data_IF_566868241949
#
_entry.id   IF_566868241949
#
_cell.length_a   1.000
_cell.length_b   1.000
_cell.length_c   1.000
_cell.angle_alpha   90.00
_cell.angle_beta   90.00
_cell.angle_gamma   90.00
#
_symmetry.space_group_name_H-M   'P 1'
#
loop_
_entity.id
_entity.type
_entity.pdbx_description
1 polymer ?
#
# COMPACT_ATOMS: atom_id res chain seq x y z
N UNK A 1 12.54 20.18 57.69
CA UNK A 1 11.58 20.73 58.19
C UNK A 1 10.45 19.29 58.02
N UNK A 2 10.08 18.63 59.03
CA UNK A 2 9.11 17.48 59.24
C UNK A 2 7.73 17.79 58.31
N UNK A 3 7.57 16.27 57.84
CA UNK A 3 6.46 16.09 57.06
C UNK A 3 4.81 15.91 58.18
N UNK A 4 3.67 16.78 57.64
CA UNK A 4 2.79 16.79 58.67
C UNK A 4 1.50 16.16 57.75
N UNK A 5 1.48 14.93 57.86
CA UNK A 5 -0.13 14.09 57.92
C UNK A 5 -0.99 14.67 56.92
N UNK A 6 -1.55 13.60 56.28
CA UNK A 6 -3.29 13.47 56.18
C UNK A 6 -2.64 11.64 55.86
N UNK A 7 -3.33 11.14 56.52
CA UNK A 7 -4.86 10.30 56.87
C UNK A 7 -5.48 9.52 55.80
N UNK A 8 -5.38 8.50 56.08
CA UNK A 8 -6.06 7.51 54.79
C UNK A 8 -7.73 7.35 54.99
N UNK A 9 -7.84 7.41 53.81
CA UNK A 9 -9.51 7.54 53.36
C UNK A 9 -9.11 6.27 51.85
N UNK A 10 -9.22 4.86 52.15
CA UNK A 10 -9.83 4.04 51.20
C UNK A 10 -11.01 3.77 51.32
N UNK A 11 -11.58 4.31 49.88
CA UNK A 11 -13.08 4.31 49.76
C UNK A 11 -13.40 2.58 49.95
N UNK A 12 -14.28 2.03 50.89
CA UNK A 12 -14.94 1.15 51.15
C UNK A 12 -16.18 0.73 50.05
N UNK A 13 -16.54 0.30 49.07
CA UNK A 13 -17.55 0.83 48.14
C UNK A 13 -18.15 -0.79 48.60
N UNK A 14 -19.43 -1.06 49.32
CA UNK A 14 -20.09 -2.60 49.36
C UNK A 14 -21.08 -1.48 47.93
N UNK A 15 -21.77 -2.17 47.17
CA UNK A 15 -22.57 -2.24 46.32
C UNK A 15 -22.42 -3.93 46.30
N UNK A 16 -23.89 -4.80 46.89
CA UNK A 16 -24.23 -5.56 46.36
C UNK A 16 -24.82 -5.97 44.86
N UNK A 17 -24.01 -6.41 44.14
CA UNK A 17 -24.61 -6.93 42.80
C UNK A 17 -24.69 -8.52 42.88
N UNK A 18 -25.94 -9.21 43.58
CA UNK A 18 -26.27 -10.32 43.58
C UNK A 18 -27.16 -10.80 41.95
N UNK A 19 -25.97 -10.86 41.48
CA UNK A 19 -26.06 -12.05 39.82
C UNK A 19 -26.57 -12.96 40.13
N UNK A 20 -27.51 -13.30 39.95
CA UNK A 20 -28.54 -14.65 40.36
C UNK A 20 -27.72 -15.83 39.13
N UNK A 21 -26.86 -16.66 39.57
CA UNK A 21 -26.90 -17.74 38.95
C UNK A 21 -28.19 -18.15 38.43
N UNK A 22 -27.92 -17.77 37.58
CA UNK A 22 -29.47 -18.61 36.46
C UNK A 22 -28.39 -19.44 35.23
N UNK A 23 -28.20 -20.60 35.97
CA UNK A 23 -28.03 -21.97 34.81
C UNK A 23 -27.24 -21.55 33.88
N UNK A 24 -25.71 -21.53 33.76
CA UNK A 24 -25.57 -21.86 32.54
C UNK A 24 -25.96 -23.41 32.36
N UNK A 25 -26.80 -23.48 31.30
CA UNK A 25 -26.79 -24.26 30.76
C UNK A 25 -25.89 -25.00 30.06
N UNK A 26 -24.85 -26.00 30.04
CA UNK A 26 -24.30 -26.94 29.29
C UNK A 26 -25.39 -26.76 27.94
N UNK A 27 -25.53 -26.41 27.29
CA UNK A 27 -26.01 -26.79 25.71
C UNK A 27 -24.85 -27.25 24.61
N UNK A 28 -25.08 -28.89 25.31
CA UNK A 28 -25.02 -29.77 24.31
C UNK A 28 -24.85 -29.11 23.61
N UNK A 29 -23.76 -29.31 22.05
CA UNK A 29 -23.37 -29.12 20.56
C UNK A 29 -24.47 -29.37 20.34
N UNK A 30 -25.90 -28.45 19.73
CA UNK A 30 -26.90 -28.35 19.20
C UNK A 30 -26.73 -29.55 17.81
N UNK A 31 -26.56 -30.81 18.00
CA UNK A 31 -26.19 -31.52 16.52
C UNK A 31 -27.00 -31.11 15.07
N UNK A 32 -26.51 -30.33 15.13
CA UNK A 32 -26.99 -29.15 13.57
C UNK A 32 -27.35 -31.19 12.84
N UNK A 33 -28.81 -31.15 12.69
CA UNK A 33 -29.22 -32.56 11.75
C UNK A 33 -28.74 -31.67 10.39
N UNK A 34 -27.84 -32.18 9.77
CA UNK A 34 -27.61 -31.45 8.17
C UNK A 34 -28.43 -32.96 8.02
N UNK A 35 -29.74 -32.14 7.27
CA UNK A 35 -30.90 -32.95 6.61
C UNK A 35 -29.60 -33.46 5.24
N UNK A 36 -28.88 -34.53 4.72
CA UNK A 36 -28.27 -35.20 3.86
C UNK A 36 -29.97 -35.14 3.19
N UNK A 37 -29.92 -33.99 2.74
CA UNK A 37 -30.97 -34.60 1.17
C UNK A 37 -30.04 -35.02 0.13
N UNK A 38 -30.50 -35.87 -0.67
CA UNK A 38 -29.53 -36.24 -1.90
C UNK A 38 -29.51 -35.15 -2.67
N UNK A 39 -28.11 -34.59 -2.95
CA UNK A 39 -27.66 -34.03 -4.00
C UNK A 39 -28.00 -34.28 -5.09
N UNK A 40 -28.57 -33.24 -5.56
CA UNK A 40 -29.29 -33.63 -7.41
C UNK A 40 -28.06 -32.90 -7.89
N UNK A 41 -27.02 -33.35 -8.01
CA UNK A 41 -25.69 -33.22 -9.23
C UNK A 41 -25.21 -32.07 -9.40
N UNK A 42 -24.80 -31.07 -8.62
CA UNK A 42 -23.66 -30.24 -8.43
C UNK A 42 -22.75 -30.85 -8.43
N UNK A 43 -21.95 -30.18 -9.37
CA UNK A 43 -20.62 -31.12 -9.98
C UNK A 43 -19.71 -30.53 -9.01
N UNK A 44 -19.18 -31.53 -8.34
CA UNK A 44 -18.00 -31.88 -7.02
C UNK A 44 -17.23 -31.20 -7.49
N UNK A 45 -16.79 -30.06 -8.41
CA UNK A 45 -15.72 -29.54 -8.85
C UNK A 45 -16.42 -28.11 -8.24
N UNK A 46 -17.36 -27.64 -8.74
CA UNK A 46 -18.37 -26.36 -8.05
C UNK A 46 -18.48 -26.22 -6.37
N UNK A 47 -18.61 -27.76 -6.18
CA UNK A 47 -18.98 -27.30 -4.44
C UNK A 47 -17.25 -27.36 -3.73
N UNK A 48 -16.06 -27.77 -4.52
CA UNK A 48 -14.70 -27.97 -4.10
C UNK A 48 -13.91 -26.31 -4.38
N UNK A 49 -14.89 -25.57 -5.75
CA UNK A 49 -14.57 -24.30 -6.30
C UNK A 49 -14.70 -23.43 -5.00
N UNK A 50 -16.58 -23.48 -4.14
CA UNK A 50 -16.80 -22.87 -3.29
C UNK A 50 -16.46 -22.94 -2.00
N UNK A 51 -15.96 -23.79 -1.82
CA UNK A 51 -14.75 -24.76 0.06
C UNK A 51 -13.73 -23.72 -0.28
N UNK A 52 -13.02 -23.70 -1.49
CA UNK A 52 -11.47 -23.24 -1.57
C UNK A 52 -11.62 -21.60 -1.77
N UNK A 53 -13.02 -20.86 -2.10
CA UNK A 53 -12.85 -19.54 -1.91
C UNK A 53 -13.39 -19.44 -0.53
N UNK A 54 -14.20 -19.84 0.09
CA UNK A 54 -14.62 -19.48 1.41
C UNK A 54 -13.10 -19.34 2.24
N UNK A 55 -12.61 -20.93 2.28
CA UNK A 55 -11.39 -20.55 3.16
C UNK A 55 -10.04 -19.72 2.43
N UNK A 56 -10.13 -19.06 1.15
CA UNK A 56 -9.17 -17.86 0.65
C UNK A 56 -9.85 -16.71 1.24
N UNK A 57 -11.47 -16.50 1.09
CA UNK A 57 -12.17 -15.48 1.85
C UNK A 57 -11.38 -14.95 3.69
N UNK A 58 -12.21 -16.44 4.21
CA UNK A 58 -11.55 -16.76 5.70
C UNK A 58 -9.86 -16.05 6.18
N UNK A 59 -9.44 -16.87 5.56
CA UNK A 59 -7.38 -16.78 5.54
C UNK A 59 -7.16 -15.23 5.48
N UNK A 60 -7.54 -14.77 4.61
CA UNK A 60 -7.43 -13.19 3.93
C UNK A 60 -8.55 -12.13 4.57
N UNK A 61 -9.50 -12.52 5.62
CA UNK A 61 -10.10 -12.10 6.80
C UNK A 61 -9.35 -11.79 7.75
N UNK A 62 -8.82 -13.08 8.17
CA UNK A 62 -8.10 -13.34 9.23
C UNK A 62 -6.38 -12.18 9.32
N UNK A 63 -6.01 -12.49 8.22
CA UNK A 63 -4.87 -11.39 8.11
C UNK A 63 -5.19 -10.19 8.41
N UNK A 64 -5.74 -9.62 7.37
CA UNK A 64 -6.89 -8.31 7.50
C UNK A 64 -7.04 -7.59 8.84
N UNK A 65 -7.67 -8.61 9.80
CA UNK A 65 -8.19 -8.41 10.90
C UNK A 65 -6.99 -8.10 11.82
N UNK A 66 -6.01 -9.38 11.85
CA UNK A 66 -4.57 -8.95 12.66
C UNK A 66 -4.18 -7.44 12.17
N UNK A 67 -4.47 -6.86 10.67
CA UNK A 67 -3.79 -6.06 10.47
C UNK A 67 -4.67 -4.63 10.71
N UNK A 68 -6.06 -4.93 10.59
CA UNK A 68 -6.62 -3.68 11.06
C UNK A 68 -6.42 -3.38 12.71
N UNK A 69 -6.49 -4.01 13.32
CA UNK A 69 -5.85 -3.89 15.05
C UNK A 69 -4.86 -3.09 15.01
N UNK A 70 -4.30 -2.53 14.45
CA UNK A 70 -2.82 -1.95 14.98
C UNK A 70 -2.77 -0.65 13.79
N UNK A 71 -3.76 -0.73 12.69
CA UNK A 71 -3.69 0.51 11.64
C UNK A 71 -4.31 1.79 11.92
N UNK A 72 -3.87 2.72 11.93
CA UNK A 72 -4.34 4.47 12.38
C UNK A 72 -5.86 4.15 11.41
N UNK A 73 -6.62 4.23 12.19
CA UNK A 73 -7.31 5.13 11.33
C UNK A 73 -7.78 5.84 10.20
N UNK A 74 -8.80 6.36 9.01
CA UNK A 74 -8.25 6.88 7.82
C UNK A 74 -7.92 8.21 8.65
N UNK A 75 -9.09 8.60 9.60
CA UNK A 75 -9.50 9.73 10.25
C UNK A 75 -8.25 10.69 11.43
N UNK A 76 -7.62 9.23 11.49
CA UNK A 76 -6.53 9.42 12.66
C UNK A 76 -5.42 10.04 11.92
N UNK A 77 -4.86 9.08 10.34
CA UNK A 77 -3.54 9.75 9.28
C UNK A 77 -4.51 10.99 8.75
N UNK A 78 -5.53 11.51 8.69
CA UNK A 78 -5.84 12.74 8.10
C UNK A 78 -5.49 13.87 9.21
N UNK A 79 -6.14 13.29 10.91
CA UNK A 79 -5.43 14.38 11.58
C UNK A 79 -4.26 14.87 11.78
N UNK A 80 -3.31 13.81 11.58
CA UNK A 80 -1.89 14.00 11.93
C UNK A 80 -1.19 14.70 10.52
N UNK A 81 -2.18 14.83 9.68
CA UNK A 81 -1.67 15.22 8.16
C UNK A 81 -2.36 16.72 7.90
N UNK A 82 -2.13 17.81 8.72
CA UNK A 82 -2.95 18.87 8.50
C UNK A 82 -2.21 19.35 6.66
N UNK A 83 -3.52 19.41 5.82
CA UNK A 83 -3.69 20.05 4.69
C UNK A 83 -3.22 21.55 4.63
N UNK A 84 -2.91 22.22 5.99
CA UNK A 84 -2.65 23.46 6.07
C UNK A 84 -1.05 23.56 5.98
N UNK A 85 -0.25 22.68 6.24
CA UNK A 85 1.01 22.85 5.92
C UNK A 85 1.66 22.09 4.60
N UNK A 86 2.26 23.41 4.14
CA UNK A 86 2.12 23.45 2.62
C UNK A 86 3.50 22.55 3.07
N UNK A 87 3.90 22.89 3.27
CA UNK A 87 5.70 22.07 3.34
C UNK A 87 5.53 20.91 3.16
N UNK A 88 4.61 20.06 4.51
CA UNK A 88 4.33 18.56 4.47
C UNK A 88 3.69 18.03 3.09
N UNK A 89 2.62 18.99 2.13
CA UNK A 89 1.99 18.55 0.99
C UNK A 89 3.01 18.45 0.07
N UNK A 90 4.04 19.82 0.08
CA UNK A 90 4.68 19.61 -0.78
C UNK A 90 5.84 18.74 -0.92
N UNK A 91 6.12 18.32 -0.05
CA UNK A 91 6.83 16.93 0.27
C UNK A 91 6.71 15.45 -0.45
N UNK A 92 5.27 15.12 0.17
CA UNK A 92 4.43 14.65 -0.08
C UNK A 92 4.17 13.79 -1.93
N UNK A 93 3.78 15.93 -2.18
CA UNK A 93 3.62 15.42 -3.93
C UNK A 93 4.78 15.46 -4.29
N UNK A 94 6.15 15.75 -4.04
CA UNK A 94 7.38 15.34 -4.27
C UNK A 94 7.41 13.87 -4.84
N UNK A 95 7.44 13.04 -3.32
CA UNK A 95 7.66 12.31 -3.13
C UNK A 95 7.03 11.30 -4.29
N UNK A 96 5.34 11.44 -4.21
CA UNK A 96 4.50 10.87 -5.11
C UNK A 96 4.77 10.51 -6.70
N UNK A 97 5.10 12.09 -7.14
CA UNK A 97 5.62 12.68 -8.12
C UNK A 97 7.23 11.48 -9.30
N UNK A 98 8.35 11.78 -7.74
CA UNK A 98 9.60 10.96 -8.06
C UNK A 98 9.04 9.46 -8.64
N UNK A 99 7.97 8.71 -7.90
CA UNK A 99 7.42 7.11 -7.76
C UNK A 99 7.03 7.05 -8.90
N UNK A 100 5.75 8.15 -9.25
CA UNK A 100 4.95 7.74 -10.07
C UNK A 100 6.23 7.76 -11.56
N UNK A 101 7.09 8.54 -11.83
CA UNK A 101 7.99 8.65 -12.91
C UNK A 101 8.54 7.66 -13.04
N UNK A 102 9.35 7.17 -11.63
CA UNK A 102 10.31 6.10 -11.55
C UNK A 102 9.32 4.80 -12.41
N UNK A 103 8.09 4.39 -11.84
CA UNK A 103 7.29 3.30 -12.19
C UNK A 103 7.24 3.54 -13.82
N UNK A 104 7.14 4.25 -14.24
CA UNK A 104 7.14 4.52 -15.98
C UNK A 104 8.53 4.49 -16.31
N UNK A 105 9.67 4.78 -15.88
CA UNK A 105 10.62 4.17 -16.64
C UNK A 105 11.12 2.91 -16.17
N UNK A 106 11.16 1.98 -15.27
CA UNK A 106 11.06 0.86 -15.00
C UNK A 106 10.37 -0.06 -15.82
N UNK A 107 8.94 0.59 -16.13
CA UNK A 107 8.11 -0.22 -17.27
C UNK A 107 8.65 -0.33 -18.49
N UNK A 108 9.40 0.75 -18.90
CA UNK A 108 9.90 0.91 -20.11
C UNK A 108 11.54 0.22 -20.62
N UNK A 109 12.51 0.12 -19.48
CA UNK A 109 13.62 -0.40 -19.29
C UNK A 109 13.07 -1.41 -19.46
N UNK A 110 12.10 -2.41 -19.30
CA UNK A 110 11.63 -3.70 -19.62
C UNK A 110 11.03 -3.98 -21.19
N UNK A 111 11.02 -2.83 -21.97
CA UNK A 111 10.83 -3.18 -23.60
C UNK A 111 12.56 -3.70 -23.56
N UNK A 112 12.26 -4.17 -24.78
CA UNK A 112 13.46 -4.78 -25.72
C UNK A 112 14.51 -3.58 -25.73
N UNK A 113 15.68 -3.55 -25.54
CA UNK A 113 16.51 -2.25 -25.97
C UNK A 113 16.78 -2.51 -27.47
N UNK A 114 16.44 -2.03 -28.44
CA UNK A 114 16.98 -2.28 -30.19
C UNK A 114 18.20 -2.96 -29.94
N UNK A 115 18.24 -4.28 -29.82
CA UNK A 115 19.41 -5.04 -30.64
C UNK A 115 20.61 -3.82 -31.41
N UNK A 116 22.00 -3.78 -30.89
CA UNK A 116 22.95 -3.03 -31.77
C UNK A 116 23.03 -4.20 -32.46
N UNK A 117 22.24 -4.32 -33.78
CA UNK A 117 22.32 -4.75 -35.09
C UNK A 117 22.75 -3.44 -35.79
N UNK A 118 23.68 -3.79 -36.23
CA UNK A 118 24.47 -2.34 -38.05
C UNK A 118 23.09 -2.58 -38.90
N UNK A 119 22.03 -2.37 -38.35
CA UNK A 119 20.80 -2.41 -39.18
C UNK A 119 21.83 -0.47 -39.88
N UNK A 120 22.18 -0.76 -40.74
CA UNK A 120 22.45 0.35 -42.06
C UNK A 120 21.28 0.83 -42.28
N UNK A 121 20.98 1.94 -41.91
CA UNK A 121 19.93 3.13 -41.76
C UNK A 121 20.31 3.68 -43.07
N UNK A 122 19.49 3.73 -44.13
CA UNK A 122 19.68 4.14 -45.43
C UNK A 122 19.28 5.70 -45.31
N UNK A 123 20.57 6.47 -44.36
CA UNK A 123 19.70 7.62 -44.24
C UNK A 123 20.33 8.79 -45.10
N UNK A 124 19.24 9.46 -45.59
CA UNK A 124 19.39 10.70 -46.54
C UNK A 124 20.32 11.88 -46.07
N UNK A 125 21.42 11.97 -46.47
CA UNK A 125 22.24 13.22 -46.17
C UNK A 125 21.97 14.60 -46.44
N UNK A 126 20.89 14.37 -47.66
CA UNK A 126 20.52 15.74 -48.25
C UNK A 126 18.85 15.97 -47.12
N UNK A 127 18.43 14.92 -46.53
CA UNK A 127 17.22 15.50 -45.75
C UNK A 127 17.58 16.84 -45.11
N UNK A 128 16.59 17.77 -44.73
CA UNK A 128 16.75 18.89 -44.29
C UNK A 128 16.04 18.95 -42.94
N UNK A 129 15.22 17.83 -42.90
CA UNK A 129 15.42 17.40 -41.55
C UNK A 129 15.86 16.98 -40.27
N UNK A 130 16.28 15.81 -41.03
CA UNK A 130 17.97 15.19 -40.69
C UNK A 130 18.77 15.86 -40.44
N UNK A 131 19.14 17.19 -41.06
CA UNK A 131 20.39 18.18 -40.73
C UNK A 131 20.19 19.06 -39.38
N UNK A 132 18.67 19.70 -39.54
CA UNK A 132 18.04 20.11 -38.29
C UNK A 132 18.77 19.54 -37.48
N UNK A 133 18.36 17.81 -37.09
CA UNK A 133 17.93 17.15 -35.53
C UNK A 133 19.82 17.18 -35.51
N UNK A 134 20.46 17.06 -36.58
CA UNK A 134 22.02 16.94 -36.59
C UNK A 134 22.48 18.22 -35.68
N UNK A 135 22.13 19.33 -35.85
CA UNK A 135 22.62 20.18 -36.16
C UNK A 135 22.09 20.69 -34.10
N UNK A 136 21.00 20.20 -34.22
CA UNK A 136 20.38 20.46 -32.59
C UNK A 136 21.28 19.46 -31.40
N UNK A 137 21.60 18.44 -32.21
CA UNK A 137 21.74 17.36 -31.52
C UNK A 137 23.70 17.67 -30.87
N UNK A 138 24.07 18.09 -31.90
CA UNK A 138 25.46 19.03 -31.95
C UNK A 138 25.58 19.75 -31.12
N UNK A 139 24.92 21.03 -31.05
CA UNK A 139 24.55 22.46 -30.20
C UNK A 139 24.74 21.93 -29.12
N UNK A 140 23.02 21.00 -28.57
CA UNK A 140 23.06 20.79 -27.34
C UNK A 140 24.58 19.55 -26.68
N UNK A 141 25.13 19.20 -27.23
CA UNK A 141 26.31 18.32 -26.85
C UNK A 141 27.42 19.20 -26.59
N UNK A 142 27.70 20.24 -27.13
CA UNK A 142 28.23 21.21 -27.06
C UNK A 142 28.11 21.89 -26.04
N UNK A 143 26.88 22.33 -25.31
CA UNK A 143 26.35 23.25 -24.69
C UNK A 143 26.95 22.42 -23.51
N UNK A 144 26.38 20.88 -23.24
CA UNK A 144 26.56 20.27 -22.28
C UNK A 144 28.05 20.37 -21.87
N UNK A 145 28.97 19.79 -22.99
CA UNK A 145 29.95 19.58 -22.30
C UNK A 145 31.14 20.99 -21.84
N UNK A 146 30.47 22.12 -22.08
CA UNK A 146 30.96 23.36 -21.80
C UNK A 146 30.58 23.76 -20.01
N UNK A 147 29.05 23.33 -19.95
CA UNK A 147 28.91 23.46 -18.63
C UNK A 147 29.10 22.28 -17.23
N UNK A 148 29.72 20.64 -17.99
CA UNK A 148 30.10 20.11 -17.68
C UNK A 148 31.75 20.34 -17.00
N UNK A 149 32.57 20.75 -17.95
CA UNK A 149 33.55 21.57 -17.55
C UNK A 149 34.03 22.58 -16.98
N UNK A 150 33.14 23.79 -17.01
CA UNK A 150 33.43 24.86 -16.33
C UNK A 150 33.15 24.24 -14.63
N UNK A 151 34.49 24.63 -13.77
CA UNK A 151 34.03 24.40 -12.55
C UNK A 151 33.04 25.58 -11.97
N UNK A 152 31.58 25.22 -11.19
CA UNK A 152 30.58 25.87 -10.40
C UNK A 152 31.32 27.23 -9.78
N UNK A 153 31.33 28.71 -10.19
CA UNK A 153 31.42 29.50 -9.67
C UNK A 153 31.18 28.97 -7.98
N UNK A 154 32.07 29.56 -7.10
CA UNK A 154 32.07 29.45 -5.86
C UNK A 154 30.58 30.52 -4.60
#
# INVERSE_FOLDING_TARGET
>A
MGCNLTKDVTPHVEEDHKAKNSSAKEEKPQEIQVQEQPDEGEDQAEVEEAVTKIQAVFRGHRVRKQMASGEPTKQQLEAEFSADDKEMVHAATKIQATFRGHMSRKKDDEVPKPEDGEEELDIDLSDPDLNKAATKIQASFRGHRVRKDEPKPQ
#
